data_IF_304073737891
#
_entry.id   IF_304073737891
#
_cell.length_a   1.000
_cell.length_b   1.000
_cell.length_c   1.000
_cell.angle_alpha   90.00
_cell.angle_beta   90.00
_cell.angle_gamma   90.00
#
_symmetry.space_group_name_H-M   'P 1'
#
loop_
_entity.id
_entity.type
_entity.pdbx_description
1 polymer ?
#
# COMPACT_ATOMS: atom_id res chain seq x y z
N UNK A 1 -55.18 87.18 30.54
CA UNK A 1 -54.14 86.66 29.09
C UNK A 1 -53.06 85.88 30.08
N UNK A 2 -53.00 84.67 30.56
CA UNK A 2 -51.85 83.91 31.15
C UNK A 2 -50.83 83.00 30.33
N UNK A 3 -50.04 83.75 30.25
CA UNK A 3 -48.53 82.53 29.76
C UNK A 3 -48.09 81.61 30.51
N UNK A 4 -48.28 80.53 29.81
CA UNK A 4 -47.94 78.97 30.91
C UNK A 4 -46.69 79.16 30.47
N UNK A 5 -45.14 79.15 30.67
CA UNK A 5 -43.75 78.73 30.52
C UNK A 5 -43.95 76.87 30.92
N UNK A 6 -43.33 76.36 29.61
CA UNK A 6 -43.13 75.14 29.52
C UNK A 6 -41.84 74.88 30.01
N UNK A 7 -41.59 74.32 31.17
CA UNK A 7 -40.45 74.11 31.43
C UNK A 7 -39.49 72.77 30.40
N UNK A 8 -38.73 72.21 29.81
CA UNK A 8 -37.96 71.29 29.32
C UNK A 8 -37.52 70.34 30.64
N UNK A 9 -37.60 68.83 30.38
CA UNK A 9 -37.01 67.92 31.29
C UNK A 9 -35.24 67.83 31.22
N UNK A 10 -35.01 67.57 32.15
CA UNK A 10 -33.76 67.82 32.56
C UNK A 10 -32.98 66.23 32.09
N UNK A 11 -32.38 66.80 31.44
CA UNK A 11 -31.54 65.02 30.56
C UNK A 11 -30.80 64.54 31.79
N UNK A 12 -31.11 63.57 32.32
CA UNK A 12 -30.10 62.04 32.93
C UNK A 12 -29.06 62.29 32.39
N UNK A 13 -27.70 62.27 32.93
CA UNK A 13 -26.54 61.91 32.40
C UNK A 13 -26.44 60.28 32.67
N UNK A 14 -25.89 59.56 31.53
CA UNK A 14 -25.69 58.38 31.75
C UNK A 14 -24.63 58.11 32.80
N UNK A 15 -24.37 57.42 33.68
CA UNK A 15 -23.74 56.47 34.72
C UNK A 15 -22.37 56.06 33.97
N UNK A 16 -21.53 56.89 34.15
CA UNK A 16 -19.85 56.95 33.59
C UNK A 16 -19.54 55.07 34.00
N UNK A 17 -18.98 54.83 32.69
CA UNK A 17 -18.54 53.10 32.88
C UNK A 17 -17.57 52.71 34.06
N UNK A 18 -18.25 52.23 35.00
CA UNK A 18 -17.20 51.43 35.96
C UNK A 18 -16.04 50.65 35.77
N UNK A 19 -14.83 50.85 36.15
CA UNK A 19 -13.44 51.01 35.50
C UNK A 19 -13.50 49.00 35.96
N UNK A 20 -12.96 48.37 35.16
CA UNK A 20 -13.06 47.15 34.87
C UNK A 20 -12.56 46.50 36.28
N UNK A 21 -12.70 45.80 37.71
CA UNK A 21 -12.47 44.90 38.59
C UNK A 21 -11.24 44.84 38.29
N UNK A 22 -10.10 44.94 39.56
CA UNK A 22 -8.86 44.27 39.62
C UNK A 22 -9.21 42.96 39.17
N UNK A 23 -8.22 42.19 38.55
CA UNK A 23 -8.80 40.45 38.32
C UNK A 23 -7.44 39.77 39.48
N UNK A 24 -8.25 38.79 39.81
CA UNK A 24 -7.29 38.15 41.09
C UNK A 24 -6.16 37.71 40.46
N UNK A 25 -5.24 37.72 41.60
CA UNK A 25 -3.55 37.19 41.34
C UNK A 25 -3.70 35.90 40.65
N UNK A 26 -4.77 34.61 40.98
CA UNK A 26 -5.25 33.44 40.08
C UNK A 26 -5.56 33.59 38.56
N UNK A 27 -6.38 35.01 38.11
CA UNK A 27 -6.73 35.17 36.86
C UNK A 27 -5.32 35.38 36.22
N UNK A 28 -4.31 36.50 36.75
CA UNK A 28 -3.30 37.05 36.21
C UNK A 28 -2.65 35.58 36.15
N UNK A 29 -2.32 34.66 36.77
CA UNK A 29 -1.10 33.42 36.79
C UNK A 29 -1.85 32.79 35.66
N UNK A 30 -3.34 32.36 35.72
CA UNK A 30 -3.76 31.75 34.81
C UNK A 30 -3.29 32.40 33.53
N UNK A 31 -3.72 33.59 32.79
CA UNK A 31 -3.45 34.35 32.06
C UNK A 31 -1.79 34.43 31.40
N UNK A 32 -1.03 34.52 32.25
CA UNK A 32 0.44 34.13 32.43
C UNK A 32 0.68 32.54 31.59
N UNK A 33 0.13 31.68 32.35
CA UNK A 33 0.52 30.63 31.84
C UNK A 33 -0.33 30.47 30.51
N UNK A 34 -1.20 30.81 30.07
CA UNK A 34 -1.93 30.34 28.53
C UNK A 34 -1.15 31.66 27.89
N UNK A 35 -0.41 32.71 28.38
CA UNK A 35 0.24 33.43 27.60
C UNK A 35 1.57 32.47 27.16
N UNK A 36 2.09 31.66 28.28
CA UNK A 36 3.54 30.63 27.97
C UNK A 36 3.51 29.84 27.30
N UNK A 37 2.24 28.98 26.59
CA UNK A 37 1.21 28.22 26.44
C UNK A 37 1.78 28.46 24.42
N UNK A 38 2.59 27.82 23.84
CA UNK A 38 2.80 27.65 22.34
C UNK A 38 1.76 27.31 21.45
N UNK A 39 0.99 28.14 20.57
CA UNK A 39 -0.05 27.91 19.91
C UNK A 39 0.62 27.60 18.32
N UNK A 40 -0.17 26.95 17.60
CA UNK A 40 -0.01 26.89 16.04
C UNK A 40 -0.66 28.46 15.50
N UNK A 41 -0.01 29.04 14.70
CA UNK A 41 0.08 30.24 14.60
C UNK A 41 -0.05 31.00 13.45
N UNK A 42 0.74 29.50 12.69
CA UNK A 42 0.84 30.12 10.89
C UNK A 42 1.21 28.00 10.38
N UNK A 43 0.42 27.77 9.31
CA UNK A 43 1.08 27.04 8.62
C UNK A 43 0.80 27.49 7.22
N UNK A 44 2.27 26.86 6.59
CA UNK A 44 2.64 27.06 5.04
C UNK A 44 2.59 25.81 4.57
N UNK A 45 1.64 25.30 3.27
CA UNK A 45 2.12 24.11 2.25
C UNK A 45 2.67 24.43 1.48
N UNK A 46 3.45 23.87 0.25
CA UNK A 46 3.50 24.05 -1.40
C UNK A 46 4.04 22.87 -1.42
N UNK A 47 2.65 22.40 -2.57
CA UNK A 47 2.45 21.23 -3.08
C UNK A 47 2.05 20.07 -2.71
N UNK A 48 0.94 20.56 -1.51
CA UNK A 48 0.58 19.47 -0.95
C UNK A 48 -1.00 19.22 -0.80
N UNK A 49 -1.31 17.96 -1.12
CA UNK A 49 -2.30 17.29 -1.67
C UNK A 49 -2.67 18.08 -2.64
N UNK A 50 -4.02 19.00 -2.70
CA UNK A 50 -4.71 19.69 -3.83
C UNK A 50 -4.26 20.99 -3.68
N UNK A 51 -3.27 21.26 -3.17
CA UNK A 51 -2.88 22.62 -2.58
C UNK A 51 -1.81 22.87 -3.70
N UNK A 52 -1.84 23.67 -4.79
CA UNK A 52 -0.80 23.41 -5.91
C UNK A 52 -0.39 25.10 -5.86
N UNK A 53 1.14 24.90 -5.73
CA UNK A 53 2.23 25.98 -5.34
C UNK A 53 2.28 26.24 -4.06
N UNK A 54 2.48 27.60 -3.44
CA UNK A 54 2.56 27.90 -2.43
C UNK A 54 1.61 28.87 -1.37
N UNK A 55 0.76 28.15 -0.31
CA UNK A 55 0.04 28.45 0.56
C UNK A 55 0.26 28.78 2.17
N UNK A 56 0.08 30.20 2.48
CA UNK A 56 0.46 30.66 3.75
C UNK A 56 -0.87 30.97 4.67
N UNK A 57 -1.31 30.52 5.56
CA UNK A 57 -2.68 30.23 6.38
C UNK A 57 -2.07 30.58 8.18
N UNK A 58 -2.28 31.92 7.99
CA UNK A 58 -2.58 32.48 9.13
C UNK A 58 -3.19 31.96 10.47
N UNK A 59 -3.31 31.44 11.57
CA UNK A 59 -4.06 30.88 12.62
C UNK A 59 -4.03 31.81 13.63
N UNK A 60 -5.41 32.56 13.77
CA UNK A 60 -6.14 33.28 14.75
C UNK A 60 -5.76 32.56 16.24
N UNK A 61 -5.22 33.74 17.05
CA UNK A 61 -5.61 33.09 18.60
C UNK A 61 -6.57 32.04 19.05
N UNK A 62 -8.17 32.76 18.48
CA UNK A 62 -9.44 32.45 19.19
C UNK A 62 -9.83 31.03 18.07
N UNK A 63 -8.30 30.55 17.15
CA UNK A 63 -8.82 29.58 16.87
C UNK A 63 -9.46 29.53 14.90
N UNK A 64 -9.12 28.28 13.82
CA UNK A 64 -9.50 28.67 12.85
C UNK A 64 -10.34 27.48 12.24
N UNK A 65 -11.21 27.54 11.79
CA UNK A 65 -12.62 26.83 10.93
C UNK A 65 -12.12 26.69 9.79
N UNK A 66 -12.17 25.90 9.13
CA UNK A 66 -12.27 25.05 7.74
C UNK A 66 -13.67 24.52 7.72
N UNK A 67 -14.14 25.44 6.40
CA UNK A 67 -15.26 25.29 5.65
C UNK A 67 -14.98 25.00 4.53
N UNK A 68 -16.12 24.78 3.67
CA UNK A 68 -16.55 24.49 1.87
C UNK A 68 -16.58 23.16 1.31
N UNK A 69 -17.07 22.85 0.33
CA UNK A 69 -17.28 21.82 -0.08
C UNK A 69 -16.57 20.27 -0.14
N UNK A 70 -16.93 18.90 -0.12
CA UNK A 70 -16.28 17.89 -0.41
C UNK A 70 -15.00 18.05 -1.65
N UNK A 71 -13.46 17.57 -1.65
CA UNK A 71 -12.77 17.59 -2.50
C UNK A 71 -11.99 18.94 -2.42
N UNK A 72 -12.17 19.97 -1.48
CA UNK A 72 -11.37 21.48 -0.97
C UNK A 72 -10.13 21.54 -0.63
N UNK A 73 -9.55 20.73 0.26
CA UNK A 73 -8.45 20.12 0.36
C UNK A 73 -8.54 20.49 1.69
N UNK A 74 -10.13 20.52 2.56
CA UNK A 74 -9.94 20.71 4.31
C UNK A 74 -8.97 19.29 5.15
N UNK A 75 -9.36 18.63 4.38
CA UNK A 75 -8.43 17.17 5.02
C UNK A 75 -7.17 17.68 4.75
N UNK A 76 -6.66 17.20 3.33
CA UNK A 76 -5.20 17.65 2.72
C UNK A 76 -4.54 18.55 4.34
N UNK A 77 -5.09 19.35 4.45
CA UNK A 77 -4.41 20.66 5.29
C UNK A 77 -4.41 20.05 7.11
N UNK A 78 -5.41 18.92 7.39
CA UNK A 78 -5.30 18.35 8.46
C UNK A 78 -3.90 17.34 8.48
N UNK A 79 -4.20 16.65 7.43
CA UNK A 79 -3.22 15.50 6.88
C UNK A 79 -1.95 16.11 6.80
N UNK A 80 -1.83 17.30 6.43
CA UNK A 80 -0.57 18.05 6.42
C UNK A 80 0.25 18.45 8.08
N UNK A 81 -0.72 18.76 8.86
CA UNK A 81 -0.23 18.71 10.32
C UNK A 81 0.34 17.48 10.83
N UNK A 82 -0.85 15.99 10.55
CA UNK A 82 -0.11 15.03 10.75
C UNK A 82 1.00 15.19 10.34
N UNK A 83 1.28 14.90 8.95
CA UNK A 83 2.53 14.80 8.57
C UNK A 83 3.78 15.20 9.28
N UNK A 84 3.49 16.30 9.60
CA UNK A 84 4.52 17.04 10.43
C UNK A 84 4.99 16.52 12.04
N UNK A 85 3.59 16.23 12.35
CA UNK A 85 3.68 16.11 13.86
C UNK A 85 3.90 14.95 14.49
N UNK A 86 3.56 13.46 13.55
CA UNK A 86 2.80 12.09 13.73
C UNK A 86 3.84 11.48 12.86
N UNK A 87 4.70 10.51 13.98
CA UNK A 87 5.72 9.45 13.17
C UNK A 87 4.75 8.77 12.14
N UNK A 88 5.69 7.78 11.18
CA UNK A 88 5.28 7.32 9.85
C UNK A 88 4.69 6.01 10.81
N UNK A 89 5.17 5.41 11.44
CA UNK A 89 4.24 4.52 11.92
C UNK A 89 2.67 4.49 12.69
N UNK A 90 2.68 5.81 13.05
CA UNK A 90 1.42 5.98 14.02
C UNK A 90 0.62 6.61 13.11
N UNK A 91 1.03 7.05 11.95
CA UNK A 91 0.21 8.58 10.47
C UNK A 91 -0.86 7.53 9.56
N UNK A 92 -1.84 8.33 10.00
CA UNK A 92 -3.23 7.72 8.69
C UNK A 92 -3.54 8.64 8.56
N UNK A 93 -3.40 8.76 7.04
CA UNK A 93 -3.86 10.03 6.25
C UNK A 93 -5.51 9.89 5.87
N UNK A 94 -6.30 10.88 6.44
CA UNK A 94 -7.74 11.00 5.89
C UNK A 94 -8.45 9.61 7.15
N UNK A 95 -8.36 9.71 8.14
CA UNK A 95 -9.27 9.10 9.06
C UNK A 95 -10.88 8.70 8.45
N UNK A 96 -11.24 9.87 8.34
CA UNK A 96 -12.63 10.40 7.78
C UNK A 96 -13.11 9.73 6.25
N UNK A 97 -12.34 9.02 5.80
CA UNK A 97 -12.90 8.38 4.01
C UNK A 97 -12.45 6.49 4.22
N UNK A 98 -12.11 6.27 5.47
CA UNK A 98 -12.22 4.84 5.72
C UNK A 98 -13.49 4.16 5.82
N UNK A 99 -15.00 4.66 5.83
CA UNK A 99 -15.74 4.17 5.06
C UNK A 99 -15.95 3.73 4.34
N UNK A 100 -15.31 3.46 3.44
CA UNK A 100 -15.58 3.24 1.91
C UNK A 100 -14.75 1.83 1.41
N UNK A 101 -14.37 1.33 2.35
CA UNK A 101 -13.44 0.01 1.88
C UNK A 101 -12.25 -0.04 0.86
N UNK A 102 -11.65 0.87 1.11
CA UNK A 102 -10.91 1.53 0.47
C UNK A 102 -9.26 1.16 0.64
N UNK A 103 -8.30 0.13 0.06
CA UNK A 103 -7.12 -0.47 0.92
C UNK A 103 -6.34 1.16 1.82
N UNK A 104 -5.72 0.86 3.04
CA UNK A 104 -4.86 2.14 3.37
C UNK A 104 -3.32 2.76 2.80
N UNK A 105 -3.46 1.83 1.26
CA UNK A 105 -2.90 2.11 0.37
C UNK A 105 -2.65 3.13 -0.22
N UNK A 106 -3.98 4.09 -0.48
CA UNK A 106 -4.44 4.86 -1.03
C UNK A 106 -3.52 6.18 -0.59
N UNK A 107 -3.18 6.70 0.12
CA UNK A 107 -2.90 7.98 0.71
C UNK A 107 -1.64 7.59 1.57
N UNK A 108 -0.72 7.85 0.52
CA UNK A 108 0.81 8.08 0.96
C UNK A 108 1.15 9.70 1.04
N UNK A 109 2.83 9.70 1.47
CA UNK A 109 3.34 10.48 0.90
C UNK A 109 3.00 11.60 -0.38
N UNK A 110 3.79 9.91 -0.93
CA UNK A 110 4.05 10.40 -2.56
C UNK A 110 2.61 10.46 -3.42
N UNK A 111 1.39 10.25 -2.68
CA UNK A 111 0.09 10.81 -3.29
C UNK A 111 -0.20 12.14 -2.67
N UNK A 112 0.05 12.84 -1.88
CA UNK A 112 0.47 13.96 -1.28
C UNK A 112 0.74 14.48 -1.92
N UNK A 113 2.93 14.53 -2.26
CA UNK A 113 3.09 15.41 -3.03
C UNK A 113 3.10 15.34 -4.17
N UNK A 114 2.75 14.35 -4.82
CA UNK A 114 2.23 14.18 -6.27
C UNK A 114 0.85 14.54 -6.30
N UNK A 115 -0.03 15.24 -5.50
CA UNK A 115 -1.09 15.78 -5.65
C UNK A 115 -2.57 14.84 -6.48
N UNK A 116 -2.86 13.24 -5.73
CA UNK A 116 -3.31 12.75 -6.70
C UNK A 116 -5.50 12.47 -6.33
N UNK A 117 -5.68 12.98 -7.31
CA UNK A 117 -7.25 13.83 -7.42
C UNK A 117 -8.27 12.57 -7.64
N UNK A 118 -7.42 12.05 -8.73
CA UNK A 118 -8.46 10.88 -9.15
C UNK A 118 -8.02 9.37 -9.80
N UNK A 119 -9.11 8.04 -9.06
CA UNK A 119 -8.73 7.34 -9.57
C UNK A 119 -9.42 6.58 -10.57
N UNK A 120 -9.26 5.67 -11.24
CA UNK A 120 -9.90 5.39 -12.50
C UNK A 120 -9.56 3.78 -12.94
N UNK A 121 -10.18 2.81 -12.34
CA UNK A 121 -10.32 1.46 -13.21
C UNK A 121 -10.13 1.42 -14.45
N UNK A 122 -8.82 0.80 -15.17
CA UNK A 122 -8.97 0.57 -16.25
C UNK A 122 -9.64 -0.83 -17.20
N UNK A 123 -10.84 -0.51 -17.83
CA UNK A 123 -11.67 -1.42 -18.03
C UNK A 123 -11.31 -2.78 -18.61
N UNK A 124 -9.68 -2.62 -19.63
CA UNK A 124 -9.44 -3.58 -20.40
C UNK A 124 -8.42 -4.88 -19.12
N UNK A 125 -7.74 -4.02 -18.30
CA UNK A 125 -6.89 -4.44 -17.39
C UNK A 125 -7.12 -4.93 -15.92
N UNK A 126 -8.17 -3.92 -15.28
CA UNK A 126 -8.39 -4.19 -14.03
C UNK A 126 -7.65 -3.29 -12.99
N UNK A 127 -6.96 -2.67 -13.74
CA UNK A 127 -5.51 -2.13 -12.87
C UNK A 127 -6.43 -0.86 -12.48
N UNK A 128 -6.04 -0.11 -10.90
CA UNK A 128 -6.19 1.43 -10.37
C UNK A 128 -5.26 1.94 -11.09
N UNK A 129 -5.56 3.05 -12.13
CA UNK A 129 -4.27 3.90 -12.27
C UNK A 129 -4.47 5.04 -11.28
N UNK A 130 -4.16 6.03 -10.86
CA UNK A 130 -4.34 7.12 -10.25
C UNK A 130 -3.62 8.41 -10.90
N UNK A 131 -4.45 9.36 -11.58
CA UNK A 131 -3.78 10.70 -11.49
C UNK A 131 -3.68 11.35 -10.95
N UNK A 132 -2.49 12.08 -10.95
CA UNK A 132 -1.81 12.82 -10.26
C UNK A 132 -1.48 14.59 -10.83
N UNK A 133 -1.87 15.43 -10.11
CA UNK A 133 -1.44 16.42 -10.74
C UNK A 133 -0.35 16.97 -10.88
N UNK A 134 0.61 17.03 -10.16
CA UNK A 134 2.41 16.51 -10.74
C UNK A 134 3.28 15.89 -11.00
N UNK A 135 2.94 15.25 -12.45
CA UNK A 135 3.55 14.20 -12.86
C UNK A 135 5.30 14.20 -13.46
N UNK A 136 5.69 15.25 -13.14
CA UNK A 136 7.47 15.58 -12.71
C UNK A 136 8.07 15.27 -11.87
N UNK A 137 9.18 16.09 -11.83
CA UNK A 137 10.00 16.19 -10.37
C UNK A 137 9.37 17.38 -9.33
N UNK A 138 8.64 16.69 -7.92
CA UNK A 138 8.15 17.61 -7.13
C UNK A 138 8.68 17.74 -6.03
N UNK A 139 9.05 19.29 -6.15
CA UNK A 139 9.28 19.57 -4.85
C UNK A 139 8.08 20.05 -3.74
N UNK A 140 8.19 19.64 -2.39
CA UNK A 140 6.73 20.09 -1.76
C UNK A 140 7.21 19.98 -0.01
N UNK A 141 6.56 21.11 0.74
CA UNK A 141 7.08 21.52 1.84
C UNK A 141 5.95 21.90 2.89
N UNK A 142 6.06 21.61 3.72
CA UNK A 142 4.75 21.98 4.99
C UNK A 142 6.17 22.52 6.26
N UNK A 143 5.22 23.94 6.28
CA UNK A 143 5.74 24.31 7.58
C UNK A 143 4.79 24.94 8.84
N UNK A 144 4.90 24.47 9.81
CA UNK A 144 4.40 24.58 11.02
C UNK A 144 4.61 25.67 12.18
N UNK A 145 4.29 26.74 12.02
CA UNK A 145 5.00 27.52 13.21
C UNK A 145 4.11 27.68 15.00
N UNK A 146 4.77 27.75 16.43
CA UNK A 146 3.67 27.61 16.71
C UNK A 146 4.62 28.60 17.93
N UNK A 147 3.64 29.78 17.97
CA UNK A 147 3.89 30.46 18.90
C UNK A 147 3.28 31.27 20.33
N UNK A 148 4.19 31.81 21.20
CA UNK A 148 3.60 32.07 22.92
C UNK A 148 2.66 33.35 22.92
N UNK A 149 1.97 33.75 23.36
CA UNK A 149 1.65 34.48 23.90
C UNK A 149 2.56 35.92 24.05
N UNK A 150 1.90 37.55 23.71
CA UNK A 150 2.60 38.46 24.14
C UNK A 150 3.92 39.30 23.86
N UNK A 151 4.13 40.20 23.78
CA UNK A 151 5.08 41.14 23.24
C UNK A 151 6.92 40.16 23.42
N UNK A 152 7.26 40.22 22.20
CA UNK A 152 8.82 39.32 22.25
C UNK A 152 8.18 38.12 22.34
N UNK A 153 7.42 37.09 22.15
CA UNK A 153 6.82 35.78 22.22
C UNK A 153 8.51 35.25 20.99
N UNK A 154 8.76 34.14 21.47
CA UNK A 154 9.10 32.70 21.19
C UNK A 154 8.31 32.48 19.75
N UNK A 155 8.78 31.67 18.79
CA UNK A 155 8.08 31.18 18.00
C UNK A 155 9.23 29.90 17.79
N UNK A 156 8.54 29.02 17.11
CA UNK A 156 9.14 28.27 16.86
C UNK A 156 8.69 27.38 15.22
N UNK A 157 9.41 26.95 14.32
CA UNK A 157 8.76 26.74 12.86
C UNK A 157 8.83 25.34 12.74
N UNK A 158 8.32 24.22 13.04
CA UNK A 158 8.32 22.89 12.50
C UNK A 158 8.06 23.08 11.05
N UNK A 159 9.33 22.34 10.35
CA UNK A 159 9.44 22.41 8.84
C UNK A 159 9.87 21.16 8.68
N UNK A 160 9.11 20.21 7.08
CA UNK A 160 9.40 19.09 6.99
C UNK A 160 9.30 18.96 4.76
N UNK A 161 10.47 18.43 4.40
CA UNK A 161 10.32 19.25 2.68
C UNK A 161 10.39 17.86 2.31
N UNK A 162 10.08 17.91 1.16
CA UNK A 162 9.87 16.61 0.40
C UNK A 162 10.39 16.95 -0.99
N UNK A 163 11.44 15.59 -1.73
CA UNK A 163 11.54 16.03 -3.25
C UNK A 163 11.37 14.83 -3.33
N UNK A 164 10.59 14.57 -5.04
CA UNK A 164 9.80 13.37 -5.85
C UNK A 164 10.98 13.45 -7.28
N UNK A 165 11.29 12.19 -7.49
CA UNK A 165 12.46 12.40 -8.76
C UNK A 165 10.78 11.86 -9.69
N UNK A 166 11.38 12.62 -11.23
CA UNK A 166 10.39 12.24 -12.24
C UNK A 166 10.18 10.42 -12.53
N UNK A 167 8.97 10.54 -12.43
CA UNK A 167 9.04 9.12 -13.37
C UNK A 167 9.22 8.17 -12.08
N UNK A 168 9.35 8.59 -10.84
CA UNK A 168 8.93 7.76 -9.34
C UNK A 168 7.69 7.81 -9.08
N UNK A 169 7.09 6.09 -9.32
CA UNK A 169 5.84 5.73 -8.49
C UNK A 169 5.85 4.80 -7.00
N UNK A 170 6.88 4.54 -6.02
CA UNK A 170 7.15 3.86 -5.63
C UNK A 170 7.07 4.81 -4.11
N UNK A 171 6.71 4.84 -3.10
CA UNK A 171 6.21 5.67 -1.74
C UNK A 171 7.43 5.63 -0.81
N UNK A 172 8.82 4.77 -1.37
CA UNK A 172 10.04 4.65 0.17
C UNK A 172 11.10 5.67 -1.42
N UNK A 173 10.39 6.34 -2.64
CA UNK A 173 11.61 7.13 -3.05
C UNK A 173 10.95 8.59 -2.76
N UNK A 174 10.33 8.81 -1.88
CA UNK A 174 9.94 9.98 -1.15
C UNK A 174 11.47 10.75 -0.26
N UNK A 175 12.11 11.35 -1.02
CA UNK A 175 13.04 12.13 -0.35
C UNK A 175 12.50 13.24 0.75
N UNK A 176 13.10 12.80 1.84
CA UNK A 176 12.14 13.85 3.10
C UNK A 176 13.27 14.60 4.27
N UNK A 177 13.72 15.48 4.50
CA UNK A 177 14.33 16.60 5.32
C UNK A 177 12.92 16.24 6.49
N UNK A 178 13.23 16.84 7.88
CA UNK A 178 12.85 17.43 9.02
C UNK A 178 13.98 18.35 9.81
N UNK A 179 12.90 20.04 9.33
CA UNK A 179 14.00 20.94 10.00
C UNK A 179 13.06 21.45 11.29
N UNK A 180 13.66 22.83 12.15
CA UNK A 180 13.26 22.93 12.95
C UNK A 180 13.88 24.51 13.04
N UNK A 181 13.16 25.55 13.04
CA UNK A 181 13.69 27.02 12.97
C UNK A 181 13.14 27.54 14.21
N UNK A 182 14.19 28.89 14.58
CA UNK A 182 13.31 29.45 15.71
C UNK A 182 12.97 30.69 14.73
N UNK A 183 11.59 31.30 15.19
CA UNK A 183 11.31 32.23 14.77
C UNK A 183 9.84 31.76 13.65
N UNK A 184 9.93 32.42 12.71
CA UNK A 184 8.90 32.00 11.56
C UNK A 184 9.26 32.25 9.99
N UNK A 185 10.22 31.81 9.61
CA UNK A 185 10.63 31.52 8.18
C UNK A 185 9.58 31.19 7.41
N UNK A 186 9.61 31.63 6.19
CA UNK A 186 9.22 31.50 5.12
C UNK A 186 9.74 30.37 4.43
N UNK A 187 8.26 29.34 3.84
CA UNK A 187 8.82 28.10 3.53
C UNK A 187 9.40 28.08 2.09
N UNK A 188 8.94 29.57 1.13
CA UNK A 188 9.81 29.86 -0.28
C UNK A 188 11.14 30.20 -0.09
N UNK A 189 11.65 30.11 1.04
CA UNK A 189 12.95 30.52 1.27
C UNK A 189 14.11 29.09 0.92
N UNK A 190 13.29 28.30 1.41
CA UNK A 190 13.87 27.11 1.55
C UNK A 190 13.61 26.06 0.27
N UNK A 191 12.53 26.57 -0.99
CA UNK A 191 12.20 25.59 -1.88
C UNK A 191 13.84 25.25 -3.06
N UNK A 192 14.33 26.70 -3.14
CA UNK A 192 15.70 26.72 -4.34
C UNK A 192 16.51 25.24 -3.55
N UNK A 193 16.71 25.25 -2.37
CA UNK A 193 17.42 24.09 -2.07
C UNK A 193 16.89 22.72 -2.72
N UNK A 194 15.58 22.47 -2.84
CA UNK A 194 14.90 21.25 -3.51
C UNK A 194 14.81 21.21 -5.23
N UNK A 195 15.67 22.18 -5.70
CA UNK A 195 15.46 22.28 -7.70
C UNK A 195 16.04 20.66 -7.71
N UNK A 196 17.04 20.10 -7.39
CA UNK A 196 17.65 18.88 -7.75
C UNK A 196 17.52 17.78 -6.92
N UNK A 197 17.05 17.64 -6.07
CA UNK A 197 17.23 16.92 -5.08
C UNK A 197 16.89 18.05 -3.41
N UNK A 198 17.07 17.21 -2.15
CA UNK A 198 17.18 18.19 -0.69
C UNK A 198 18.92 18.17 -0.68
N UNK A 199 19.39 19.61 -0.77
CA UNK A 199 20.89 19.70 -0.63
C UNK A 199 20.60 20.78 0.67
N UNK A 200 21.02 19.19 1.06
CA UNK A 200 21.12 19.34 3.14
C UNK A 200 22.44 19.95 3.40
N UNK A 201 23.74 20.54 2.01
CA UNK A 201 25.06 21.25 2.59
C UNK A 201 24.83 22.55 2.31
N UNK A 202 23.96 22.78 1.45
CA UNK A 202 23.55 24.24 0.85
C UNK A 202 22.73 24.64 2.45
N UNK A 203 21.95 24.03 2.56
CA UNK A 203 20.64 24.53 3.76
C UNK A 203 21.59 24.82 4.74
N UNK A 204 22.77 24.11 5.55
CA UNK A 204 23.81 23.88 6.48
C UNK A 204 24.17 25.32 6.51
N UNK A 205 25.37 25.57 5.08
CA UNK A 205 26.03 26.86 5.31
C UNK A 205 25.46 27.85 5.47
N UNK A 206 23.67 28.16 4.18
CA UNK A 206 23.65 29.30 4.07
C UNK A 206 22.27 29.75 5.28
N UNK A 207 22.05 28.80 6.58
CA UNK A 207 21.54 28.78 7.64
C UNK A 207 22.45 28.11 8.83
N UNK A 208 23.80 28.79 9.35
CA UNK A 208 24.48 27.69 10.50
C UNK A 208 23.90 27.88 11.64
N UNK A 209 23.01 28.87 11.69
CA UNK A 209 22.70 29.09 13.49
C UNK A 209 20.78 29.21 13.14
N UNK A 210 20.24 29.38 12.13
CA UNK A 210 18.37 29.52 12.75
C UNK A 210 17.91 28.23 11.97
N UNK A 211 18.51 27.35 11.39
CA UNK A 211 17.92 26.02 11.11
C UNK A 211 18.77 24.85 11.71
N UNK A 212 18.10 23.83 12.43
CA UNK A 212 18.56 22.68 12.86
C UNK A 212 18.19 21.45 12.10
N UNK A 213 18.99 20.69 11.84
CA UNK A 213 18.51 19.93 10.24
C UNK A 213 18.41 18.09 11.12
N UNK A 214 17.47 17.12 10.90
CA UNK A 214 17.40 16.01 11.49
C UNK A 214 17.16 14.59 10.84
N UNK A 215 17.98 13.99 11.20
CA UNK A 215 18.05 12.87 9.89
C UNK A 215 16.70 11.86 10.13
N UNK A 216 16.20 11.59 11.56
CA UNK A 216 15.36 10.68 11.93
C UNK A 216 14.51 11.68 12.58
N UNK A 217 13.15 10.90 12.48
CA UNK A 217 12.07 11.72 13.08
C UNK A 217 11.77 11.62 14.77
N UNK A 218 12.94 10.66 15.37
CA UNK A 218 12.41 10.04 16.62
C UNK A 218 13.25 11.64 17.23
N UNK A 219 14.69 12.17 16.69
CA UNK A 219 15.24 12.98 17.56
C UNK A 219 14.36 14.23 16.90
N UNK A 220 13.92 14.60 16.08
CA UNK A 220 12.83 15.52 15.47
C UNK A 220 11.80 15.64 16.69
N UNK A 221 11.34 14.90 16.52
CA UNK A 221 10.22 14.66 17.57
C UNK A 221 10.16 15.32 18.78
N UNK A 222 11.56 14.25 19.60
CA UNK A 222 12.14 14.65 20.68
C UNK A 222 12.32 16.10 21.17
N UNK A 223 13.52 17.01 20.41
CA UNK A 223 13.23 18.53 19.99
C UNK A 223 11.95 18.92 20.44
N UNK A 224 11.08 18.96 18.94
CA UNK A 224 10.08 20.11 19.31
C UNK A 224 9.00 19.64 20.44
N UNK A 225 8.87 18.10 21.05
CA UNK A 225 8.35 18.08 22.05
C UNK A 225 9.31 18.40 23.19
N UNK A 226 10.14 18.75 23.61
CA UNK A 226 11.04 19.79 24.91
C UNK A 226 10.50 21.01 24.40
N UNK A 227 10.66 21.70 23.26
CA UNK A 227 10.52 23.01 23.35
C UNK A 227 8.84 23.44 23.60
N UNK A 228 8.22 22.44 22.84
CA UNK A 228 6.26 22.78 22.75
C UNK A 228 6.07 22.58 24.58
N UNK A 229 7.01 21.95 25.07
CA UNK A 229 6.34 21.42 26.54
C UNK A 229 5.46 20.35 26.45
N UNK A 230 5.72 19.78 25.55
CA UNK A 230 5.00 18.52 25.30
C UNK A 230 5.77 17.24 26.58
N UNK A 231 4.58 16.80 27.48
CA UNK A 231 5.59 16.15 28.28
C UNK A 231 5.81 14.05 28.23
N UNK A 232 5.09 14.18 27.11
CA UNK A 232 5.31 12.69 26.72
C UNK A 232 4.67 12.52 25.07
N UNK A 233 5.02 11.01 24.47
CA UNK A 233 4.73 10.40 23.09
C UNK A 233 3.51 10.26 23.28
N UNK A 234 2.72 9.97 24.50
CA UNK A 234 1.07 9.94 24.44
C UNK A 234 0.59 10.98 24.15
N UNK A 235 1.27 12.01 24.80
CA UNK A 235 0.09 13.39 24.77
C UNK A 235 0.55 13.87 22.96
N UNK A 236 1.20 13.28 22.22
CA UNK A 236 1.59 13.86 21.17
C UNK A 236 0.31 12.55 20.41
N UNK A 237 0.41 11.80 20.48
CA UNK A 237 -0.27 10.27 19.97
C UNK A 237 -1.96 11.03 19.89
N UNK A 238 -2.43 11.37 21.67
CA UNK A 238 -3.32 11.95 21.83
C UNK A 238 -4.26 13.12 20.57
N UNK A 239 -3.19 14.39 20.45
CA UNK A 239 -3.33 15.66 19.27
C UNK A 239 -3.84 14.52 18.08
N UNK A 240 -2.89 13.44 18.09
CA UNK A 240 -3.39 12.71 16.60
C UNK A 240 -4.73 12.35 16.40
N UNK A 241 -4.80 11.20 17.41
CA UNK A 241 -6.09 10.67 17.86
C UNK A 241 -7.27 11.53 17.64
N UNK A 242 -7.42 13.47 17.78
CA UNK A 242 -8.22 14.45 18.39
C UNK A 242 -8.27 14.59 17.12
N UNK A 243 -7.76 14.54 16.57
CA UNK A 243 -7.94 15.37 14.98
C UNK A 243 -8.44 14.21 14.28
N UNK A 244 -8.24 13.19 14.41
CA UNK A 244 -8.77 12.19 13.56
C UNK A 244 -10.62 12.13 13.59
N UNK A 245 -10.63 12.05 15.13
CA UNK A 245 -12.00 11.42 15.17
C UNK A 245 -13.19 12.75 14.59
N UNK A 246 -14.21 11.95 14.14
CA UNK A 246 -15.08 12.48 13.29
C UNK A 246 -16.23 12.92 13.81
N UNK A 247 -16.40 12.24 14.82
CA UNK A 247 -17.69 12.76 16.06
C UNK A 247 -16.76 12.90 17.54
N UNK A 248 -17.21 13.39 18.36
CA UNK A 248 -17.69 13.29 19.63
C UNK A 248 -18.81 12.74 20.29
N UNK A 249 -18.87 11.41 20.19
CA UNK A 249 -20.30 10.94 20.05
C UNK A 249 -20.97 10.53 21.58
N UNK A 250 -20.24 10.28 21.98
CA UNK A 250 -20.25 9.70 23.72
C UNK A 250 -19.34 10.72 24.71
N UNK A 251 -18.74 11.01 26.01
CA UNK A 251 -17.94 11.20 26.11
C UNK A 251 -17.41 9.82 27.20
N UNK A 252 -17.98 8.38 27.48
CA UNK A 252 -17.31 7.30 27.25
C UNK A 252 -16.68 6.50 25.92
N UNK A 253 -17.07 7.34 25.30
CA UNK A 253 -16.35 7.04 23.62
C UNK A 253 -14.49 7.64 23.95
N UNK A 254 -14.80 8.75 24.61
CA UNK A 254 -14.22 9.96 24.16
C UNK A 254 -12.69 9.56 25.56
N UNK A 255 -13.24 9.24 26.67
CA UNK A 255 -12.58 8.96 27.96
C UNK A 255 -11.65 7.02 27.51
N UNK A 256 -12.51 6.44 26.65
CA UNK A 256 -11.82 5.40 26.09
C UNK A 256 -11.03 5.31 24.93
N UNK A 257 -11.26 6.02 23.95
CA UNK A 257 -10.37 6.46 22.99
C UNK A 257 -9.22 7.17 23.44
N UNK A 258 -9.28 7.71 24.28
CA UNK A 258 -8.19 8.89 24.29
C UNK A 258 -7.16 8.95 25.40
N UNK A 259 -8.03 8.47 26.75
CA UNK A 259 -7.61 8.29 28.38
C UNK A 259 -6.81 7.00 28.43
N UNK A 260 -7.49 6.16 27.53
CA UNK A 260 -6.77 4.86 28.12
C UNK A 260 -6.51 4.32 26.72
N UNK A 261 -4.94 3.63 27.03
CA UNK A 261 -3.99 3.13 26.04
C UNK A 261 -4.91 1.73 26.08
N UNK A 262 -4.61 1.86 24.80
CA UNK A 262 -5.32 0.49 23.83
C UNK A 262 -4.47 -0.74 24.75
N UNK A 263 -4.96 -1.62 24.74
CA UNK A 263 -4.56 -2.74 26.09
C UNK A 263 -3.47 -3.81 24.89
N UNK A 264 -2.80 -3.87 25.30
CA UNK A 264 -1.80 -4.78 24.07
C UNK A 264 -2.24 -5.92 23.80
N UNK A 265 -3.27 -6.38 24.84
CA UNK A 265 -3.81 -7.80 24.27
C UNK A 265 -4.52 -7.44 22.95
N UNK A 266 -5.19 -6.14 22.84
CA UNK A 266 -5.91 -6.47 21.26
C UNK A 266 -4.93 -6.11 20.21
N UNK A 267 -4.08 -5.40 20.44
CA UNK A 267 -2.86 -5.92 19.52
C UNK A 267 -2.26 -7.00 18.92
N UNK A 268 -1.94 -8.09 20.37
CA UNK A 268 -1.98 -9.34 19.80
C UNK A 268 -3.13 -9.90 19.54
N UNK A 269 -4.24 -9.91 20.12
CA UNK A 269 -5.35 -10.69 19.33
C UNK A 269 -5.43 -10.28 17.51
N UNK A 270 -5.23 -9.08 17.09
CA UNK A 270 -5.25 -8.29 15.90
C UNK A 270 -4.39 -9.42 15.04
N UNK A 271 -3.04 -9.12 15.47
CA UNK A 271 -1.67 -9.86 15.28
C UNK A 271 -1.85 -11.53 14.89
N UNK A 272 -2.58 -12.17 16.01
CA UNK A 272 -2.77 -13.60 16.16
C UNK A 272 -4.17 -13.85 15.14
N UNK A 273 -4.95 -12.58 14.65
CA UNK A 273 -5.91 -13.04 13.52
C UNK A 273 -5.24 -12.65 12.43
N UNK A 274 -4.29 -12.15 11.81
CA UNK A 274 -3.92 -11.75 10.74
C UNK A 274 -2.83 -13.29 10.68
N UNK A 275 -2.26 -13.51 11.80
CA UNK A 275 -1.44 -14.78 11.33
C UNK A 275 -1.96 -16.12 11.50
N UNK A 276 -3.44 -16.07 12.12
CA UNK A 276 -4.32 -17.29 11.85
C UNK A 276 -4.64 -17.47 9.84
N UNK A 277 -4.81 -15.98 9.29
CA UNK A 277 -5.44 -15.93 8.32
C UNK A 277 -3.91 -16.40 7.21
N UNK A 278 -2.86 -15.96 7.23
CA UNK A 278 -1.68 -16.51 6.64
C UNK A 278 -1.51 -18.68 6.75
N UNK A 279 -1.73 -19.25 8.22
CA UNK A 279 -1.98 -20.22 8.03
C UNK A 279 -2.58 -20.90 7.47
N UNK A 280 -3.81 -19.95 7.31
CA UNK A 280 -5.43 -20.91 6.65
C UNK A 280 -5.41 -20.81 5.13
N UNK A 281 -4.71 -19.64 4.98
CA UNK A 281 -4.13 -20.15 3.17
C UNK A 281 -2.95 -20.89 2.75
N UNK A 282 -1.81 -20.73 3.58
CA UNK A 282 -0.60 -21.95 3.47
C UNK A 282 -1.64 -23.32 3.30
N UNK A 283 -1.99 -23.61 4.84
CA UNK A 283 -3.00 -24.84 4.88
C UNK A 283 -4.23 -25.31 3.55
N UNK A 284 -4.62 -24.24 3.25
CA UNK A 284 -5.46 -24.45 1.99
C UNK A 284 -4.55 -24.41 0.65
N UNK A 285 -3.67 -24.19 0.12
CA UNK A 285 -2.44 -24.63 -0.72
C UNK A 285 -1.92 -25.51 -0.36
N UNK A 286 -1.45 -26.38 0.84
CA UNK A 286 -1.42 -27.88 1.14
C UNK A 286 -2.45 -28.89 0.46
N UNK A 287 -3.78 -28.42 1.04
CA UNK A 287 -4.93 -29.01 0.43
C UNK A 287 -4.97 -29.65 -0.45
N UNK A 288 -4.49 -28.16 -1.42
CA UNK A 288 -5.05 -28.16 -3.13
C UNK A 288 -3.84 -29.32 -3.62
N UNK A 289 -2.64 -28.93 -3.01
CA UNK A 289 -1.45 -29.88 -3.80
C UNK A 289 -1.31 -30.96 -3.30
N UNK A 290 -2.15 -31.45 -2.15
CA UNK A 290 -2.64 -32.82 -1.62
C UNK A 290 -3.48 -33.60 -2.90
N UNK A 291 -4.49 -33.04 -3.04
CA UNK A 291 -5.94 -33.04 -3.81
C UNK A 291 -5.55 -33.10 -5.02
N UNK A 292 -4.56 -32.18 -6.30
CA UNK A 292 -3.91 -32.71 -7.05
C UNK A 292 -2.93 -33.76 -7.22
N UNK A 293 -2.27 -34.03 -6.34
CA UNK A 293 -1.17 -35.02 -6.25
C UNK A 293 -1.55 -36.79 -6.01
N UNK A 294 -2.94 -36.53 -5.31
CA UNK A 294 -4.07 -37.75 -5.72
C UNK A 294 -4.91 -37.75 -6.93
N UNK A 295 -5.17 -37.31 -7.50
CA UNK A 295 -5.65 -36.84 -9.07
C UNK A 295 -4.91 -37.36 -9.65
N UNK A 296 -3.54 -37.15 -10.07
CA UNK A 296 -2.38 -37.38 -10.62
C UNK A 296 -1.60 -39.10 -10.35
N UNK A 297 -2.26 -38.97 -9.07
CA UNK A 297 -0.98 -40.93 -9.00
C UNK A 297 -1.31 -41.56 -9.76
N UNK A 298 -3.03 -41.50 -10.09
CA UNK A 298 -3.28 -43.02 -11.30
C UNK A 298 -2.75 -42.75 -12.42
N UNK A 299 -2.11 -41.73 -13.25
CA UNK A 299 -1.65 -40.81 -14.49
C UNK A 299 -0.35 -42.07 -15.04
N UNK A 300 0.45 -42.54 -13.62
CA UNK A 300 1.69 -42.97 -14.05
C UNK A 300 1.45 -44.74 -14.10
N UNK A 301 0.09 -44.98 -13.61
CA UNK A 301 -0.18 -46.40 -13.81
C UNK A 301 -0.74 -46.73 -15.10
N UNK A 302 -1.60 -45.55 -15.81
CA UNK A 302 -2.19 -45.65 -16.97
C UNK A 302 -1.38 -45.51 -18.26
N UNK A 303 -0.40 -44.60 -17.56
CA UNK A 303 0.98 -44.28 -18.54
C UNK A 303 1.85 -45.72 -18.98
N UNK A 304 2.03 -46.59 -18.07
CA UNK A 304 2.57 -47.84 -18.19
C UNK A 304 1.47 -48.83 -18.86
N UNK A 305 -0.01 -48.58 -18.31
CA UNK A 305 -0.94 -49.40 -18.93
C UNK A 305 -0.58 -49.28 -20.50
N UNK A 306 -0.48 -48.12 -21.12
CA UNK A 306 -1.27 -47.31 -21.89
C UNK A 306 0.56 -47.42 -22.76
N UNK A 307 1.13 -48.15 -22.67
CA UNK A 307 2.51 -47.79 -22.86
C UNK A 307 2.82 -49.56 -23.14
N UNK A 308 2.31 -50.61 -22.16
CA UNK A 308 2.47 -51.91 -22.93
C UNK A 308 1.63 -52.25 -23.46
N UNK A 309 0.06 -51.92 -23.57
CA UNK A 309 -0.58 -51.95 -24.44
C UNK A 309 0.07 -51.70 -25.74
N UNK A 310 0.78 -50.42 -26.25
CA UNK A 310 1.28 -50.37 -27.20
C UNK A 310 1.89 -51.00 -27.72
N UNK A 311 2.97 -52.23 -26.79
CA UNK A 311 3.58 -52.60 -27.30
C UNK A 311 3.33 -53.96 -27.89
N UNK A 312 2.26 -54.68 -27.00
CA UNK A 312 1.39 -55.71 -27.57
C UNK A 312 0.53 -55.33 -28.72
N UNK A 313 0.23 -53.90 -29.22
CA UNK A 313 -0.38 -53.96 -30.35
C UNK A 313 0.19 -54.10 -31.43
N UNK A 314 1.46 -53.32 -31.46
CA UNK A 314 2.96 -53.88 -32.46
C UNK A 314 3.36 -55.22 -32.18
N UNK A 315 3.35 -55.82 -31.40
CA UNK A 315 3.71 -57.25 -31.69
C UNK A 315 2.70 -58.38 -32.43
N UNK A 316 1.60 -57.70 -31.77
CA UNK A 316 0.08 -58.60 -32.61
C UNK A 316 0.43 -58.04 -34.09
N UNK A 317 0.64 -57.03 -34.49
CA UNK A 317 0.75 -56.31 -35.67
C UNK A 317 1.81 -56.85 -36.41
N UNK A 318 3.09 -56.93 -35.89
CA UNK A 318 4.12 -57.55 -36.41
C UNK A 318 4.03 -59.16 -36.83
N UNK A 319 2.78 -59.96 -35.41
CA UNK A 319 2.86 -61.63 -35.94
C UNK A 319 1.86 -61.58 -37.20
N UNK A 320 0.79 -60.77 -36.95
CA UNK A 320 -0.50 -60.60 -38.45
C UNK A 320 0.25 -60.26 -39.49
N UNK A 321 1.48 -59.52 -39.67
CA UNK A 321 2.08 -59.54 -40.76
C UNK A 321 2.90 -59.86 -41.42
N UNK A 322 3.84 -61.45 -40.11
CA UNK A 322 4.56 -62.23 -40.79
C UNK A 322 3.65 -63.89 -41.01
N UNK A 323 2.02 -63.49 -40.77
CA UNK A 323 1.38 -64.80 -41.44
C UNK A 323 1.19 -65.25 -42.35
N UNK A 324 1.02 -64.34 -43.52
CA UNK A 324 1.09 -64.77 -44.64
C UNK A 324 2.20 -65.65 -45.67
N UNK A 325 3.52 -64.30 -44.92
CA UNK A 325 4.97 -64.97 -45.37
C UNK A 325 5.23 -66.41 -44.84
N UNK A 326 4.39 -66.82 -43.35
CA UNK A 326 4.46 -68.32 -43.07
C UNK A 326 3.71 -69.06 -43.36
N UNK A 327 2.40 -68.90 -43.99
CA UNK A 327 1.41 -69.68 -44.55
C UNK A 327 2.41 -70.42 -46.01
N UNK A 328 2.99 -68.82 -46.61
CA UNK A 328 3.58 -69.29 -47.72
C UNK A 328 4.92 -70.63 -47.32
N UNK A 329 5.60 -70.25 -46.76
CA UNK A 329 6.53 -71.05 -46.49
C UNK A 329 6.28 -72.66 -46.06
N UNK A 330 4.81 -73.16 -45.31
CA UNK A 330 4.54 -73.82 -45.10
C UNK A 330 3.78 -74.73 -46.25
N UNK A 331 3.51 -73.59 -47.41
CA UNK A 331 2.84 -74.18 -48.41
C UNK A 331 3.73 -75.28 -49.36
N UNK A 332 5.28 -73.88 -49.44
CA UNK A 332 6.18 -74.88 -49.90
C UNK A 332 6.96 -75.38 -49.59
N UNK A 333 7.24 -75.72 -48.29
CA UNK A 333 7.71 -76.72 -47.37
C UNK A 333 6.87 -78.47 -48.20
N UNK A 334 5.60 -78.29 -47.36
CA UNK A 334 4.51 -79.54 -48.21
C UNK A 334 4.94 -79.66 -49.94
N UNK A 335 4.86 -78.87 -50.96
CA UNK A 335 4.67 -78.91 -51.73
C UNK A 335 6.21 -79.57 -52.15
N UNK A 336 7.37 -79.07 -51.48
CA UNK A 336 8.60 -79.85 -51.39
C UNK A 336 8.60 -81.00 -51.04
N UNK A 337 8.15 -81.85 -49.87
CA UNK A 337 7.82 -83.33 -49.48
C UNK A 337 6.53 -84.02 -50.74
N UNK A 338 5.67 -83.47 -51.14
CA UNK A 338 4.75 -84.13 -51.95
C UNK A 338 5.54 -84.31 -53.68
N UNK A 339 6.63 -83.34 -53.70
CA UNK A 339 7.23 -83.98 -55.21
C UNK A 339 8.10 -84.51 -54.84
N UNK A 340 8.74 -84.70 -53.50
CA UNK A 340 10.01 -85.91 -53.32
C UNK A 340 9.45 -86.71 -53.28
N UNK A 341 8.07 -87.38 -52.41
CA UNK A 341 7.21 -88.15 -52.70
C UNK A 341 6.68 -88.61 -54.04
N UNK A 342 6.49 -87.80 -54.64
CA UNK A 342 5.70 -88.26 -56.48
C UNK A 342 7.37 -88.41 -57.00
N UNK A 343 8.21 -87.85 -56.61
CA UNK A 343 9.60 -88.49 -57.62
C UNK A 343 10.11 -89.70 -56.94
N UNK A 344 9.74 -90.27 -55.90
CA UNK A 344 10.04 -91.53 -55.68
C UNK A 344 9.30 -92.28 -55.99
N UNK A 345 8.30 -92.03 -55.95
CA UNK A 345 6.77 -93.04 -57.07
C UNK A 345 6.96 -92.92 -57.91
N UNK A 346 7.68 -92.24 -59.21
CA UNK A 346 8.01 -92.56 -60.55
C UNK A 346 9.32 -92.88 -60.78
N UNK A 347 10.05 -92.98 -59.74
CA UNK A 347 11.35 -93.66 -59.66
C UNK A 347 11.32 -95.43 -59.27
N UNK A 348 10.40 -95.54 -58.36
CA UNK A 348 9.79 -97.00 -58.03
C UNK A 348 8.95 -97.38 -59.05
N UNK A 349 7.98 -96.51 -59.76
CA UNK A 349 7.18 -97.38 -60.72
C UNK A 349 8.26 -97.35 -62.17
N UNK A 350 9.42 -97.11 -62.39
CA UNK A 350 10.49 -96.93 -63.18
C UNK A 350 11.13 -97.95 -63.01
N UNK A 351 11.72 -98.49 -61.94
CA UNK A 351 12.29 -99.42 -61.57
C UNK A 351 11.38 -100.61 -62.18
N UNK A 352 10.29 -100.62 -61.44
CA UNK A 352 9.38 -101.62 -61.41
C UNK A 352 8.83 -102.22 -62.95
N UNK A 353 8.61 -100.69 -63.69
CA UNK A 353 8.40 -101.25 -65.99
C UNK A 353 9.69 -101.68 -66.13
N UNK A 354 10.98 -101.31 -65.68
CA UNK A 354 12.45 -101.70 -66.28
C UNK A 354 12.47 -103.17 -66.09
N UNK A 355 12.13 -103.81 -64.33
CA UNK A 355 11.94 -104.94 -63.95
C UNK A 355 10.86 -105.97 -64.90
N UNK A 356 9.66 -105.56 -65.32
CA UNK A 356 9.13 -105.95 -65.59
C UNK A 356 9.20 -106.05 -67.42
N UNK A 357 9.72 -105.10 -67.88
CA UNK A 357 10.46 -105.55 -69.28
C UNK A 357 11.68 -106.73 -69.37
N UNK A 358 12.56 -106.48 -68.15
CA UNK A 358 13.82 -107.73 -68.38
C UNK A 358 13.05 -109.05 -68.21
N UNK A 359 11.64 -109.11 -67.40
CA UNK A 359 11.05 -110.52 -67.45
C UNK A 359 10.57 -110.93 -68.30
N UNK A 360 10.16 -109.91 -69.18
CA UNK A 360 9.33 -110.11 -70.35
C UNK A 360 10.48 -110.70 -71.49
N UNK A 361 11.61 -109.73 -71.52
CA UNK A 361 13.05 -110.09 -72.34
C UNK A 361 13.40 -111.17 -72.20
N UNK A 362 13.08 -112.20 -70.48
CA UNK A 362 13.48 -113.40 -70.15
C UNK A 362 13.01 -114.49 -70.12
N UNK A 363 11.58 -114.20 -71.14
CA UNK A 363 10.80 -115.00 -71.07
C UNK A 363 10.42 -115.23 -72.64
N UNK A 364 11.28 -115.05 -73.88
CA UNK A 364 11.55 -115.38 -75.12
C UNK A 364 12.65 -115.41 -75.37
#
# INVERSE_FOLDING_TARGET
>A
MSTTTSAAPARRRAPSPVPPAPRSARTRSRLREAEAQHRLSRIQVHNWGTFNGYHDLPVPRDGLILTGPSGSGKSSLLDALSAVLVPAKNRRFNAAAQDSGSTDRARSILSYVRGAYRRTTDGATGEVVTDFLRTGATRSGIALTFSQGGEGAESLTLIVLFHVRAGTNAGDAVAQLLLMAEGSPDLTGLLPYLAHGIDRRAIRRDHPEGLRLFDKYEAFAAAFRRRLGLSSEVAQRLLHRTQAAKSLASLDTLLRDFMLDEPETLRLADAAVEQFGELREAHAAVVEAREQESALAPLSELSRTIIDAGAQQAHAEALAAAVPGYVHHLRLTRLAEERDRAAAAVTGLEAEVAQAAAREDSAV
#
